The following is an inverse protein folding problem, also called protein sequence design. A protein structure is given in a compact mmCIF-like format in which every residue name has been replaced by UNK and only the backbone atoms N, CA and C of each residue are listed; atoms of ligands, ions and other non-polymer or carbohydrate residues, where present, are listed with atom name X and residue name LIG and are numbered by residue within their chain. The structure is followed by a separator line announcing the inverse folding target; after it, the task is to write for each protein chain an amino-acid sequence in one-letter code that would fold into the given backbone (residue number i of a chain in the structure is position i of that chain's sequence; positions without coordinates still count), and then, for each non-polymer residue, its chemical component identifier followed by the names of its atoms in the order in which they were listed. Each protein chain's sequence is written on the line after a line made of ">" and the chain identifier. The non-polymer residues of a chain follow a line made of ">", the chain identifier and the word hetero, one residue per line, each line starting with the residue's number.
data_IF_006625728557
#
_entry.id   IF_006625728557
#
_cell.length_a   1.000
_cell.length_b   1.000
_cell.length_c   1.000
_cell.angle_alpha   90.00
_cell.angle_beta   90.00
_cell.angle_gamma   90.00
#
_symmetry.space_group_name_H-M   'P 1'
#
loop_
_entity.id
_entity.type
_entity.pdbx_description
1 polymer ?
#
# COMPACT_ATOMS: atom_id res chain seq x y z
N UNK A 1 3.55 -22.71 0.06
CA UNK A 1 2.67 -22.00 -1.52
C UNK A 1 1.31 -21.82 -0.83
N UNK A 2 0.91 -22.23 0.08
CA UNK A 2 -0.82 -22.17 0.58
C UNK A 2 -0.90 -20.28 0.64
N UNK A 3 0.48 -19.60 0.72
CA UNK A 3 0.07 -17.92 0.68
C UNK A 3 -0.77 -17.35 -0.49
N UNK A 4 -0.55 -18.34 -2.06
CA UNK A 4 -1.92 -18.16 -2.39
C UNK A 4 -2.84 -18.23 -2.26
N UNK A 5 -3.79 -18.41 -1.34
CA UNK A 5 -4.65 -18.91 -1.33
C UNK A 5 -6.28 -17.96 -0.25
N UNK A 6 -5.27 -16.69 -0.21
CA UNK A 6 -5.82 -15.61 0.13
C UNK A 6 -5.93 -14.65 -0.86
N UNK A 7 -5.35 -14.70 -2.26
CA UNK A 7 -4.46 -14.13 -3.24
C UNK A 7 -5.54 -13.41 -4.18
N UNK A 8 -6.66 -13.75 -4.26
CA UNK A 8 -7.59 -13.44 -5.23
C UNK A 8 -8.63 -12.16 -5.16
N UNK A 9 -8.75 -11.87 -3.49
CA UNK A 9 -9.47 -10.78 -3.59
C UNK A 9 -8.99 -9.42 -4.28
N UNK A 10 -7.73 -9.37 -3.87
CA UNK A 10 -6.74 -7.81 -4.05
C UNK A 10 -7.19 -7.99 -5.77
N UNK A 11 -6.32 -9.05 -6.18
CA UNK A 11 -6.63 -9.01 -7.65
C UNK A 11 -7.46 -8.94 -8.82
N UNK A 12 -8.62 -9.74 -7.62
CA UNK A 12 -10.00 -9.32 -8.25
C UNK A 12 -10.84 -8.14 -8.29
N UNK A 13 -10.60 -7.16 -7.10
CA UNK A 13 -10.86 -6.14 -7.20
C UNK A 13 -9.42 -4.94 -7.50
N UNK A 14 -8.75 -5.21 -7.90
CA UNK A 14 -8.02 -4.70 -8.85
C UNK A 14 -8.74 -4.71 -10.32
N UNK A 15 -9.27 -5.85 -10.91
CA UNK A 15 -9.64 -6.04 -12.14
C UNK A 15 -11.07 -5.23 -12.32
N UNK A 16 -11.78 -5.75 -11.24
CA UNK A 16 -13.07 -5.66 -11.78
C UNK A 16 -13.55 -3.96 -10.76
N UNK A 17 -13.04 -3.17 -9.71
CA UNK A 17 -13.08 -2.22 -9.45
C UNK A 17 -12.55 -1.28 -9.78
N UNK A 18 -10.75 -1.41 -9.63
CA UNK A 18 -9.84 -0.22 -10.03
C UNK A 18 -9.76 0.13 -11.67
N UNK A 19 -9.22 -1.34 -12.32
CA UNK A 19 -9.16 -1.29 -13.68
C UNK A 19 -10.23 -0.55 -14.61
N UNK A 20 -11.48 -0.81 -13.94
CA UNK A 20 -11.94 0.09 -14.95
C UNK A 20 -12.44 1.35 -14.23
N UNK A 21 -12.76 2.07 -13.26
CA UNK A 21 -12.61 2.66 -12.66
C UNK A 21 -11.39 4.17 -12.52
N UNK A 22 -10.76 3.09 -13.21
CA UNK A 22 -8.72 3.99 -13.24
C UNK A 22 -9.62 5.51 -13.87
N UNK A 23 -9.63 5.70 -14.86
CA UNK A 23 -10.39 7.64 -15.02
C UNK A 23 -10.44 8.35 -13.56
N UNK A 24 -11.81 7.85 -13.08
CA UNK A 24 -12.28 8.20 -11.74
C UNK A 24 -11.15 8.32 -10.77
N UNK A 25 -9.97 7.54 -10.99
CA UNK A 25 -8.72 8.02 -9.92
C UNK A 25 -7.45 8.93 -10.34
N UNK A 26 -7.26 8.86 -11.42
CA UNK A 26 -7.20 10.25 -12.52
C UNK A 26 -6.39 11.45 -11.49
N UNK A 27 -7.69 11.91 -11.09
CA UNK A 27 -7.62 13.55 -10.53
C UNK A 27 -7.36 13.48 -9.21
N UNK A 28 -8.47 12.25 -8.27
CA UNK A 28 -7.14 12.28 -6.89
C UNK A 28 -6.18 11.73 -6.82
N UNK A 29 -5.52 10.91 -7.87
CA UNK A 29 -3.90 10.72 -7.62
C UNK A 29 -3.05 11.84 -7.96
N UNK A 30 -3.62 12.99 -9.22
CA UNK A 30 -3.17 14.19 -9.01
C UNK A 30 -2.97 15.36 -8.10
N UNK A 31 -4.13 15.09 -7.81
CA UNK A 31 -4.04 15.93 -6.80
C UNK A 31 -2.86 15.87 -5.66
N UNK A 32 -2.84 14.53 -5.14
CA UNK A 32 -1.76 13.48 -4.40
C UNK A 32 -0.62 14.03 -4.66
N UNK A 33 -0.62 14.04 -5.71
CA UNK A 33 0.87 14.32 -7.18
C UNK A 33 1.57 15.59 -6.53
N UNK A 34 0.66 16.61 -6.65
CA UNK A 34 0.93 18.00 -6.31
C UNK A 34 0.89 18.33 -5.08
N UNK A 35 0.49 17.44 -3.89
CA UNK A 35 0.48 17.53 -2.58
C UNK A 35 2.08 16.92 -2.32
N UNK A 36 2.17 15.26 -3.01
CA UNK A 36 3.65 15.21 -2.93
C UNK A 36 4.72 15.81 -2.79
N UNK A 37 4.74 16.34 -4.16
CA UNK A 37 5.91 17.24 -4.77
C UNK A 37 6.15 18.08 -3.77
N UNK A 38 5.03 19.30 -3.37
CA UNK A 38 5.37 20.24 -1.92
C UNK A 38 6.06 19.37 -0.79
N UNK A 39 5.69 18.57 -0.59
CA UNK A 39 6.38 17.68 0.62
C UNK A 39 7.85 16.83 0.50
N UNK A 40 7.95 16.63 -0.79
CA UNK A 40 9.52 15.99 -1.10
C UNK A 40 10.26 17.20 -2.07
N UNK A 41 10.24 18.11 -2.78
CA UNK A 41 10.65 18.65 -3.22
C UNK A 41 10.92 20.00 -2.10
N UNK A 42 12.38 20.05 -1.38
CA UNK A 42 13.29 20.59 -0.91
C UNK A 42 12.92 22.28 -1.80
N UNK A 43 11.90 23.49 -0.72
CA UNK A 43 12.28 24.78 -1.11
C UNK A 43 13.63 25.30 -1.09
N UNK A 44 13.87 25.38 -2.91
CA UNK A 44 15.13 26.04 -2.88
C UNK A 44 14.96 27.21 -4.28
N UNK A 45 15.89 28.13 -3.82
CA UNK A 45 15.81 29.58 -4.59
C UNK A 45 16.68 29.40 -5.53
N UNK A 46 17.90 28.23 -5.35
CA UNK A 46 19.34 28.15 -6.51
C UNK A 46 19.27 26.15 -6.77
N UNK A 47 19.65 25.86 -7.56
CA UNK A 47 19.97 24.77 -8.08
C UNK A 47 20.15 23.72 -6.58
N UNK A 48 19.32 22.76 -6.65
CA UNK A 48 19.60 21.68 -5.39
C UNK A 48 20.12 20.33 -5.75
N UNK A 49 20.34 19.68 -5.25
CA UNK A 49 20.77 18.12 -5.78
C UNK A 49 19.96 17.63 -4.57
N UNK A 50 18.67 16.40 -5.40
CA UNK A 50 18.56 15.72 -4.42
C UNK A 50 18.42 14.51 -4.85
N UNK A 51 18.70 13.15 -3.91
CA UNK A 51 18.75 12.33 -4.09
C UNK A 51 17.65 11.29 -4.43
N UNK A 52 17.56 10.93 -6.00
CA UNK A 52 16.52 10.52 -7.13
C UNK A 52 15.88 8.90 -6.58
N UNK A 53 16.60 8.16 -5.94
CA UNK A 53 15.66 7.01 -5.78
C UNK A 53 14.91 7.34 -4.29
N UNK A 54 15.17 7.41 -3.21
CA UNK A 54 14.47 8.02 -2.03
C UNK A 54 12.96 8.93 -2.55
N UNK A 55 13.04 9.86 -3.12
CA UNK A 55 12.59 11.07 -3.69
C UNK A 55 11.24 10.43 -5.00
N UNK A 56 12.18 9.67 -5.48
CA UNK A 56 10.65 8.59 -6.89
C UNK A 56 10.17 7.34 -6.06
N UNK A 57 10.62 6.88 -4.94
CA UNK A 57 10.03 5.75 -4.05
C UNK A 57 8.82 6.50 -3.00
N UNK A 58 9.27 7.81 -2.31
CA UNK A 58 8.14 8.37 -1.56
C UNK A 58 7.30 8.76 -2.63
N UNK A 59 6.97 9.57 -3.68
CA UNK A 59 6.47 9.91 -4.74
C UNK A 59 5.46 9.12 -4.95
N UNK A 60 6.08 8.19 -5.49
CA UNK A 60 5.24 6.65 -5.86
C UNK A 60 4.32 6.43 -4.98
N UNK A 61 4.97 5.77 -3.53
CA UNK A 61 4.33 5.58 -2.74
C UNK A 61 3.05 6.35 -2.21
N UNK A 62 3.43 7.82 -1.93
CA UNK A 62 2.04 8.59 -1.86
C UNK A 62 0.79 8.34 -2.58
N UNK A 63 1.20 8.81 -3.87
CA UNK A 63 0.49 8.65 -4.90
C UNK A 63 -0.08 7.59 -5.33
N UNK A 64 0.26 6.18 -5.29
CA UNK A 64 -0.30 5.30 -5.02
C UNK A 64 -1.12 4.63 -4.34
N UNK A 65 -0.93 5.42 -2.52
CA UNK A 65 -1.53 4.88 -1.55
C UNK A 65 -3.18 5.35 -1.73
N UNK A 66 -3.00 7.09 -2.47
CA UNK A 66 -4.33 7.58 -2.71
C UNK A 66 -5.51 6.99 -3.49
N UNK A 67 -5.01 5.99 -4.82
CA UNK A 67 -5.96 5.15 -5.32
C UNK A 67 -5.81 3.77 -4.16
N UNK A 68 -5.41 3.20 -3.51
CA UNK A 68 -5.19 1.83 -2.80
C UNK A 68 -6.02 1.80 -1.51
N UNK A 69 -5.91 3.30 -1.00
CA UNK A 69 -5.94 3.17 1.19
C UNK A 69 -6.73 4.57 1.17
N UNK A 70 -7.21 5.57 0.12
CA UNK A 70 -8.10 6.78 -0.15
C UNK A 70 -7.19 8.06 0.43
N UNK A 71 -7.61 9.21 0.54
CA UNK A 71 -7.10 9.98 1.23
C UNK A 71 -6.50 10.66 2.04
N UNK A 72 -6.74 9.96 3.70
CA UNK A 72 -6.76 9.99 4.92
C UNK A 72 -5.73 8.98 5.42
N UNK A 73 -5.52 7.76 4.96
CA UNK A 73 -4.61 7.18 5.50
C UNK A 73 -3.20 7.25 4.07
N UNK A 74 -3.04 7.88 2.46
CA UNK A 74 -2.30 8.03 2.55
C UNK A 74 -1.54 9.37 2.54
N UNK A 75 -1.77 9.77 3.08
CA UNK A 75 -1.39 11.08 3.98
C UNK A 75 -0.77 11.19 5.58
N UNK A 76 -0.92 9.99 5.90
CA UNK A 76 -0.66 9.46 7.37
C UNK A 76 1.02 8.98 6.91
N UNK A 77 2.24 9.63 7.34
CA UNK A 77 2.94 9.67 7.30
C UNK A 77 3.97 8.59 7.88
N UNK A 78 2.92 7.71 8.69
CA UNK A 78 3.26 6.24 9.62
C UNK A 78 3.13 5.23 8.40
N UNK A 79 1.84 5.21 7.72
CA UNK A 79 1.84 4.36 6.42
C UNK A 79 2.71 4.60 5.75
N UNK A 80 2.70 5.61 4.89
CA UNK A 80 3.88 5.84 4.02
C UNK A 80 5.25 5.16 4.58
N UNK A 81 5.74 5.18 5.64
CA UNK A 81 6.95 4.88 5.86
C UNK A 81 6.77 3.28 5.77
N UNK A 82 5.47 2.74 6.75
CA UNK A 82 5.32 1.47 6.71
C UNK A 82 5.37 0.92 5.30
N UNK A 83 4.86 1.77 4.33
CA UNK A 83 4.44 0.83 3.07
C UNK A 83 6.35 0.85 2.33
N UNK A 84 6.76 1.94 2.14
CA UNK A 84 8.13 2.38 1.67
C UNK A 84 9.30 1.21 2.34
N UNK A 85 9.40 0.94 3.87
CA UNK A 85 9.91 0.00 4.43
C UNK A 85 9.84 -1.04 4.01
N UNK A 86 8.40 -1.83 4.14
CA UNK A 86 7.74 -3.33 3.65
C UNK A 86 8.72 -3.45 2.28
N UNK A 87 7.90 -2.20 0.84
CA UNK A 87 8.93 -2.72 0.00
C UNK A 87 10.52 -2.60 -0.15
N UNK A 88 10.89 -1.63 0.49
CA UNK A 88 12.69 -1.51 -0.04
C UNK A 88 12.83 -3.05 1.10
N UNK A 89 12.55 -3.67 1.82
CA UNK A 89 12.77 -4.99 2.27
C UNK A 89 12.44 -6.00 1.61
N UNK A 90 11.37 -6.11 1.18
CA UNK A 90 11.20 -7.01 0.09
C UNK A 90 11.90 -7.41 -1.44
N UNK A 91 12.39 -6.04 -1.36
CA UNK A 91 13.32 -5.81 -2.66
C UNK A 91 14.58 -6.38 -2.51
N UNK A 92 15.48 -6.00 -1.39
CA UNK A 92 16.43 -6.55 -1.09
C UNK A 92 16.38 -8.14 -0.88
N UNK A 93 15.57 -8.74 -0.38
CA UNK A 93 15.18 -9.77 0.24
C UNK A 93 15.40 -10.84 -1.33
N UNK A 94 14.74 -10.20 -2.20
CA UNK A 94 14.46 -10.86 -3.14
C UNK A 94 15.84 -10.76 -4.26
N UNK A 95 16.82 -9.69 -4.15
CA UNK A 95 17.97 -9.95 -4.94
C UNK A 95 18.73 -11.08 -4.40
N UNK A 96 19.08 -11.23 -2.66
CA UNK A 96 19.25 -11.78 -1.83
C UNK A 96 19.10 -12.82 -1.99
N UNK A 97 17.98 -13.92 -2.24
CA UNK A 97 17.43 -14.60 -2.63
C UNK A 97 17.66 -14.93 -4.03
N UNK A 98 17.40 -14.70 -5.05
CA UNK A 98 18.15 -14.37 -6.41
C UNK A 98 19.78 -14.28 -6.49
N UNK A 99 20.30 -14.44 -5.61
CA UNK A 99 21.97 -14.53 -5.49
C UNK A 99 22.39 -16.07 -5.47
N UNK A 100 21.30 -16.63 -4.09
CA UNK A 100 21.31 -17.57 -3.39
C UNK A 100 20.81 -18.77 -4.42
N UNK A 101 21.15 -20.17 -4.37
CA UNK A 101 20.71 -21.62 -5.02
C UNK A 101 19.31 -21.70 -3.92
N UNK A 102 18.42 -22.56 -5.08
CA UNK A 102 17.11 -22.55 -4.21
C UNK A 102 17.54 -23.50 -3.25
N UNK A 103 18.29 -24.50 -3.11
CA UNK A 103 18.37 -25.44 -1.99
C UNK A 103 18.40 -24.64 -1.02
N UNK A 104 19.50 -23.19 -0.55
CA UNK A 104 19.47 -22.66 0.64
C UNK A 104 18.58 -21.77 1.14
N UNK A 105 17.50 -21.37 -0.09
CA UNK A 105 16.10 -20.29 0.24
C UNK A 105 15.56 -20.63 1.76
N UNK A 106 15.36 -21.70 2.09
CA UNK A 106 14.98 -21.89 3.39
C UNK A 106 15.88 -21.72 4.47
N UNK A 107 16.69 -21.59 4.48
CA UNK A 107 17.79 -21.53 5.40
C UNK A 107 18.28 -19.74 5.25
N UNK A 108 18.08 -19.17 4.08
CA UNK A 108 17.99 -17.71 3.70
C UNK A 108 17.28 -16.76 4.34
N UNK A 109 15.59 -17.07 4.12
CA UNK A 109 14.93 -16.54 4.63
C UNK A 109 14.97 -16.58 5.99
N UNK A 110 14.97 -17.72 6.59
CA UNK A 110 14.57 -17.86 8.37
C UNK A 110 16.19 -16.74 8.87
N UNK A 111 17.17 -16.79 8.50
CA UNK A 111 18.43 -16.07 9.07
C UNK A 111 18.30 -14.42 8.36
N UNK A 112 17.65 -14.21 7.27
CA UNK A 112 17.39 -12.52 7.24
C UNK A 112 16.62 -11.92 7.58
N UNK A 113 16.92 -10.58 8.26
CA UNK A 113 16.11 -10.24 9.36
C UNK A 113 15.13 -9.62 8.18
N UNK A 114 14.71 -9.72 7.18
CA UNK A 114 13.82 -9.27 6.58
C UNK A 114 12.53 -10.03 6.35
N UNK A 115 12.23 -10.85 7.43
CA UNK A 115 11.04 -11.88 7.44
C UNK A 115 10.49 -10.95 8.64
N UNK A 116 11.20 -10.44 10.02
CA UNK A 116 10.68 -9.90 11.17
C UNK A 116 10.27 -8.55 10.56
N UNK A 117 10.92 -8.03 9.56
CA UNK A 117 10.94 -6.61 9.33
C UNK A 117 8.97 -6.71 8.24
N UNK A 118 9.11 -7.81 7.91
CA UNK A 118 7.48 -7.94 7.11
C UNK A 118 6.33 -7.98 7.96
N UNK A 119 6.76 -9.06 9.13
CA UNK A 119 5.94 -9.32 10.14
C UNK A 119 5.37 -7.72 10.99
N UNK A 120 6.34 -7.58 10.98
CA UNK A 120 6.22 -5.97 11.86
C UNK A 120 5.65 -4.75 10.82
N UNK A 121 5.70 -4.72 9.48
CA UNK A 121 5.25 -4.31 8.66
C UNK A 121 3.78 -4.41 8.58
N UNK A 122 3.30 -6.18 8.74
CA UNK A 122 2.43 -6.26 8.44
C UNK A 122 1.29 -5.76 9.78
N UNK A 123 1.88 -6.31 11.00
CA UNK A 123 1.40 -5.98 11.96
C UNK A 123 0.81 -4.03 11.79
N UNK A 124 1.72 -3.50 11.64
CA UNK A 124 1.65 -2.11 11.42
C UNK A 124 0.64 -1.40 10.91
N UNK A 125 0.53 -2.33 9.67
CA UNK A 125 -0.25 -2.18 8.42
C UNK A 125 -1.56 -2.11 9.39
N UNK A 126 -1.48 -3.42 10.32
CA UNK A 126 -3.33 -3.86 10.85
C UNK A 126 -3.44 -2.93 11.42
N UNK A 127 -2.30 -2.17 12.75
CA UNK A 127 -2.84 -1.10 13.40
C UNK A 127 -3.30 -0.09 12.56
N UNK A 128 -2.94 0.17 11.50
CA UNK A 128 -3.67 1.64 10.97
C UNK A 128 -5.02 1.53 10.27
N UNK A 129 -4.96 0.18 9.23
CA UNK A 129 -6.29 0.00 8.47
C UNK A 129 -7.22 -0.46 9.49
N UNK A 130 -6.96 -1.23 10.53
CA UNK A 130 -8.06 -1.57 11.26
C UNK A 130 -9.17 -0.64 11.99
N UNK A 131 -8.72 0.40 12.66
CA UNK A 131 -9.18 1.64 12.82
C UNK A 131 -10.26 2.15 11.65
N UNK A 132 -9.57 2.14 10.52
CA UNK A 132 -11.01 2.71 8.91
C UNK A 132 -11.26 1.76 8.58
N UNK A 133 -11.41 0.45 8.09
CA UNK A 133 -11.62 -0.76 8.23
C UNK A 133 -13.32 -0.72 8.91
N UNK A 134 -13.13 -0.21 10.62
CA UNK A 134 -14.41 -0.44 11.64
C UNK A 134 -15.16 0.48 10.94
N UNK A 135 -14.64 1.77 11.08
CA UNK A 135 -15.21 3.30 11.17
C UNK A 135 -16.04 2.90 9.35
N UNK A 136 -15.15 2.40 7.77
CA UNK A 136 -16.26 2.61 7.23
C UNK A 136 -17.17 1.45 7.13
N UNK A 137 -17.31 0.15 7.61
CA UNK A 137 -17.79 -0.83 8.30
C UNK A 137 -19.40 -0.52 8.98
N UNK A 138 -18.92 0.64 10.09
CA UNK A 138 -20.04 1.46 10.80
C UNK A 138 -20.69 2.98 9.85
N UNK A 139 -20.12 3.19 9.28
CA UNK A 139 -20.65 4.44 8.03
C UNK A 139 -21.35 3.19 7.62
N UNK A 140 -21.40 2.38 6.84
CA UNK A 140 -22.23 2.01 5.78
C UNK A 140 -23.57 1.67 6.13
N UNK A 141 -23.17 0.51 7.71
CA UNK A 141 -24.11 0.27 8.39
C UNK A 141 -25.25 1.34 8.86
N UNK A 142 -24.77 2.58 9.24
CA UNK A 142 -25.26 3.54 9.85
C UNK A 142 -26.17 4.57 9.13
N UNK A 143 -25.50 5.11 8.25
CA UNK A 143 -25.55 5.96 7.36
C UNK A 143 -26.04 5.40 5.97
N UNK A 144 -27.58 5.69 5.80
CA UNK A 144 -27.71 5.72 4.30
C UNK A 144 -27.36 6.22 3.28
N UNK A 145 -27.01 8.04 3.66
CA UNK A 145 -26.21 8.50 2.48
C UNK A 145 -24.68 8.64 2.49
N UNK A 146 -23.98 7.43 3.21
CA UNK A 146 -22.83 7.58 3.07
C UNK A 146 -22.05 7.00 1.31
N UNK A 147 -21.58 7.70 1.15
CA UNK A 147 -20.60 7.30 0.12
C UNK A 147 -19.74 6.83 -0.07
N UNK A 148 -19.73 5.28 -0.44
CA UNK A 148 -18.01 4.57 -0.75
C UNK A 148 -16.79 5.10 -1.09
N UNK A 149 -15.89 5.47 -0.89
CA UNK A 149 -15.02 5.80 -1.61
C UNK A 149 -14.27 4.66 -2.80
N UNK A 150 -14.28 5.60 -4.21
CA UNK A 150 -13.36 4.50 -4.78
C UNK A 150 -12.13 4.01 -4.51
N UNK A 151 -11.63 3.28 -4.09
CA UNK A 151 -10.44 2.70 -3.45
C UNK A 151 -10.29 1.11 -3.61
N UNK A 152 -8.89 0.75 -3.98
CA UNK A 152 -8.90 -0.95 -3.94
C UNK A 152 -9.25 -1.23 -2.02
N UNK A 153 -9.07 -0.59 -1.06
CA UNK A 153 -9.64 -1.48 0.33
C UNK A 153 -11.04 -1.43 0.26
N UNK A 154 -11.58 0.08 -0.35
CA UNK A 154 -13.30 -0.62 -0.29
C UNK A 154 -13.36 -1.92 -1.15
N UNK A 155 -13.00 -1.63 -2.62
CA UNK A 155 -13.16 -3.16 -3.23
C UNK A 155 -13.11 -4.49 -2.51
N UNK A 156 -11.70 -4.74 -1.77
CA UNK A 156 -11.68 -5.66 -1.25
C UNK A 156 -12.41 -6.01 0.00
N UNK A 157 -13.13 -5.02 0.85
CA UNK A 157 -13.88 -4.92 1.49
C UNK A 157 -15.20 -5.39 1.15
N UNK A 158 -15.65 -4.97 -0.37
CA UNK A 158 -17.23 -5.37 -0.90
C UNK A 158 -16.86 -6.40 -1.23
N UNK A 159 -15.77 -7.41 -1.68
CA UNK A 159 -15.55 -8.62 -1.55
C UNK A 159 -15.19 -9.41 -0.66
N UNK A 160 -14.63 -9.14 0.71
CA UNK A 160 -14.68 -10.15 1.63
C UNK A 160 -15.86 -10.00 2.75
N UNK A 161 -16.85 -10.29 1.45
CA UNK A 161 -18.60 -10.55 2.39
C UNK A 161 -18.87 -11.96 3.14
N UNK A 162 -19.12 -12.16 3.86
CA UNK A 162 -18.93 -13.51 5.30
C UNK A 162 -19.76 -14.38 4.49
N UNK A 163 -18.68 -15.47 3.92
CA UNK A 163 -19.22 -16.46 3.03
C UNK A 163 -18.65 -17.31 2.03
N UNK A 164 -17.06 -17.05 1.97
CA UNK A 164 -16.28 -17.73 1.81
C UNK A 164 -15.31 -18.14 3.21
N UNK A 165 -15.79 -19.70 3.08
CA UNK A 165 -15.67 -20.41 4.15
C UNK A 165 -14.86 -21.42 3.27
#
# INVERSE_FOLDING_TARGET
>A
TEILLESGIASQAIQTKITPQIALLMHPMKEELDHALSIEVPDCKDWTSINVHPFFANLVARVSNRAFVGKNISRDERWVKTVTDFTSNVAMTTMILRAIPPVFHGLATYFLPSSWTVERTIRDSHTILGPEIAHRRKEEAQNPSYKKPVDLLQGMMDLAKPGSR
#
